data_IF_057887009950
#
_entry.id   IF_057887009950
#
_cell.length_a   1.000
_cell.length_b   1.000
_cell.length_c   1.000
_cell.angle_alpha   90.00
_cell.angle_beta   90.00
_cell.angle_gamma   90.00
#
_symmetry.space_group_name_H-M   'P 1'
#
loop_
_entity.id
_entity.type
_entity.pdbx_description
1 polymer ?
#
# COMPACT_ATOMS: atom_id res chain seq x y z
N UNK A 1 -0.32 16.06 9.44
CA UNK A 1 -1.77 15.92 10.38
C UNK A 1 -2.68 15.79 9.06
N UNK A 2 -3.55 14.56 8.59
CA UNK A 2 -4.61 14.38 7.81
C UNK A 2 -6.16 15.63 7.68
N UNK A 3 -5.79 16.77 7.83
CA UNK A 3 -6.19 17.94 8.21
C UNK A 3 -7.87 17.93 7.27
N UNK A 4 -7.61 17.34 5.74
CA UNK A 4 -8.78 17.48 5.01
C UNK A 4 -9.47 16.04 5.06
N UNK A 5 -9.02 15.13 5.37
CA UNK A 5 -10.09 13.51 5.79
C UNK A 5 -11.12 13.95 6.56
N UNK A 6 -10.51 14.97 7.76
CA UNK A 6 -11.37 15.21 9.06
C UNK A 6 -12.97 15.74 8.33
N UNK A 7 -13.31 16.49 6.87
CA UNK A 7 -14.58 17.41 6.72
C UNK A 7 -15.13 16.34 5.64
N UNK A 8 -14.69 15.11 5.42
CA UNK A 8 -15.20 14.14 4.44
C UNK A 8 -16.21 13.09 5.58
N UNK A 9 -17.56 12.39 4.46
CA UNK A 9 -18.48 11.81 5.47
C UNK A 9 -17.85 10.27 5.40
N UNK A 10 -17.72 10.00 6.45
CA UNK A 10 -17.29 8.80 6.80
C UNK A 10 -17.87 7.52 7.51
N UNK A 11 -19.15 7.90 6.27
CA UNK A 11 -20.01 6.61 6.48
C UNK A 11 -20.63 6.20 5.08
N UNK A 12 -19.93 7.14 3.82
CA UNK A 12 -20.31 6.67 2.61
C UNK A 12 -19.03 6.27 1.82
N UNK A 13 -18.71 5.14 1.55
CA UNK A 13 -17.53 4.98 0.18
C UNK A 13 -17.58 6.13 -0.73
N UNK A 14 -16.31 6.59 -1.23
CA UNK A 14 -15.89 8.08 -1.83
C UNK A 14 -15.26 7.38 -3.19
N UNK A 15 -14.97 8.31 -4.16
CA UNK A 15 -13.95 8.00 -4.87
C UNK A 15 -12.74 9.00 -4.87
N UNK A 16 -11.12 8.44 -5.20
CA UNK A 16 -10.21 9.30 -4.64
C UNK A 16 -9.38 9.08 -5.97
N UNK A 17 -8.72 9.62 -6.10
CA UNK A 17 -7.01 9.68 -7.15
C UNK A 17 -6.13 10.07 -5.99
N UNK A 18 -5.28 9.52 -6.75
CA UNK A 18 -3.80 9.30 -6.07
C UNK A 18 -2.43 9.04 -7.02
N UNK A 19 -1.46 9.29 -6.69
CA UNK A 19 -0.12 8.68 -7.60
C UNK A 19 0.61 7.62 -6.85
N UNK A 20 0.60 6.59 -7.51
CA UNK A 20 1.49 5.75 -7.04
C UNK A 20 2.87 5.70 -6.97
N UNK A 21 3.68 5.70 -5.96
CA UNK A 21 4.59 5.72 -5.01
C UNK A 21 5.74 4.85 -5.30
N UNK A 22 5.53 4.00 -4.39
CA UNK A 22 6.38 2.71 -3.92
C UNK A 22 5.51 2.02 -3.78
N UNK A 23 6.30 0.34 -3.91
CA UNK A 23 5.28 -1.13 -3.01
C UNK A 23 6.62 -0.53 -1.62
N UNK A 24 6.02 -1.48 -0.60
CA UNK A 24 6.63 -1.48 1.15
C UNK A 24 6.03 -3.00 1.75
N UNK A 25 6.22 -2.90 2.85
CA UNK A 25 5.81 -4.41 4.04
C UNK A 25 5.41 -3.24 5.02
N UNK A 26 4.94 -4.51 6.04
CA UNK A 26 5.03 -3.94 7.73
C UNK A 26 5.04 -5.31 7.96
N UNK A 27 5.68 -5.08 9.29
CA UNK A 27 5.86 -6.82 9.99
C UNK A 27 4.82 -6.40 11.30
N UNK A 28 3.70 -7.33 11.34
CA UNK A 28 3.06 -7.51 12.16
C UNK A 28 2.79 -8.63 13.07
N UNK A 29 2.70 -8.22 14.30
CA UNK A 29 3.26 -9.49 15.13
C UNK A 29 1.74 -10.01 15.71
N UNK A 30 1.26 -11.66 15.77
CA UNK A 30 0.78 -12.51 15.86
C UNK A 30 0.08 -12.49 17.30
N UNK A 31 -0.61 -13.50 18.19
CA UNK A 31 -0.60 -13.21 19.54
C UNK A 31 0.07 -14.23 19.86
N UNK A 32 1.08 -15.34 19.11
CA UNK A 32 1.80 -15.86 19.49
C UNK A 32 3.65 -15.65 19.20
N UNK A 33 3.65 -13.83 18.99
CA UNK A 33 4.53 -13.44 19.04
C UNK A 33 5.52 -13.68 17.77
N UNK A 34 4.57 -14.37 16.72
CA UNK A 34 5.20 -15.08 15.45
C UNK A 34 5.02 -13.52 14.39
N UNK A 35 6.55 -13.18 13.90
CA UNK A 35 6.14 -11.27 13.17
C UNK A 35 5.88 -12.30 11.32
N UNK A 36 5.03 -11.67 11.05
CA UNK A 36 4.62 -11.62 9.64
C UNK A 36 4.59 -10.50 8.81
N UNK A 37 5.16 -10.62 7.97
CA UNK A 37 5.12 -9.68 6.35
C UNK A 37 3.91 -9.44 6.20
N UNK A 38 3.40 -8.20 5.85
CA UNK A 38 2.53 -7.64 5.48
C UNK A 38 2.53 -6.68 4.06
N UNK A 39 2.55 -7.02 2.79
CA UNK A 39 2.56 -6.28 1.41
C UNK A 39 1.68 -4.79 1.71
N UNK A 40 2.37 -3.69 1.29
CA UNK A 40 1.64 -2.44 1.53
C UNK A 40 2.46 -1.68 0.10
N UNK A 41 1.79 -0.54 -0.09
CA UNK A 41 2.18 0.09 -1.16
C UNK A 41 1.68 1.81 -0.73
N UNK A 42 2.49 2.85 -1.01
CA UNK A 42 2.51 4.19 -0.75
C UNK A 42 1.71 4.83 -1.48
N UNK A 43 0.30 5.77 -1.83
CA UNK A 43 0.53 6.63 -2.77
C UNK A 43 0.51 8.12 -2.22
N UNK A 44 0.71 8.89 -3.28
CA UNK A 44 1.05 10.07 -2.51
C UNK A 44 -0.22 11.47 -3.68
N UNK A 45 -0.26 12.51 -3.06
CA UNK A 45 -1.28 13.60 -3.41
C UNK A 45 -2.82 12.94 -4.01
N UNK A 46 -3.03 12.25 -2.48
CA UNK A 46 -4.51 12.25 -2.75
C UNK A 46 -5.55 13.15 -2.87
N UNK A 47 -6.38 12.83 -3.57
CA UNK A 47 -7.25 13.71 -4.10
C UNK A 47 -8.89 13.32 -4.03
N UNK A 48 -9.84 13.79 -3.90
CA UNK A 48 -11.24 13.63 -3.49
C UNK A 48 -11.85 13.31 -5.13
N UNK A 49 -12.71 13.50 -5.36
CA UNK A 49 -13.66 13.58 -6.43
C UNK A 49 -13.67 14.72 -6.59
N UNK A 50 -13.89 15.88 -6.46
CA UNK A 50 -13.87 17.51 -6.61
C UNK A 50 -11.97 18.21 -6.80
N UNK A 51 -11.54 16.90 -6.79
CA UNK A 51 -9.78 17.29 -7.47
C UNK A 51 -9.13 18.16 -5.77
N UNK A 52 -10.14 18.48 -4.45
CA UNK A 52 -9.16 18.74 -3.05
C UNK A 52 -8.04 17.84 -2.73
N UNK A 53 -7.22 18.21 -2.55
CA UNK A 53 -5.72 17.77 -1.78
C UNK A 53 -6.53 17.06 -0.41
N UNK A 54 -6.68 15.96 0.11
CA UNK A 54 -6.82 15.05 1.40
C UNK A 54 -5.91 15.01 2.12
N UNK A 55 -4.87 14.37 1.50
CA UNK A 55 -3.51 13.85 2.19
C UNK A 55 -2.16 13.98 1.22
N UNK A 56 -0.97 14.23 1.49
CA UNK A 56 0.28 14.21 1.05
C UNK A 56 0.29 12.72 0.51
N UNK A 57 -0.12 12.04 1.23
CA UNK A 57 0.28 10.41 1.41
C UNK A 57 -0.58 9.72 2.52
N UNK A 58 -0.52 8.58 1.32
CA UNK A 58 -1.11 7.32 2.32
C UNK A 58 -0.37 5.65 2.21
N UNK A 59 -0.53 4.88 3.04
CA UNK A 59 -0.35 3.29 3.02
C UNK A 59 -1.32 2.71 2.55
N UNK A 60 -1.65 1.88 1.89
CA UNK A 60 -2.43 0.49 1.84
C UNK A 60 -2.13 -0.94 2.02
N UNK A 61 -2.62 -1.64 2.64
CA UNK A 61 -2.34 -3.07 2.04
C UNK A 61 -2.52 -3.19 0.94
N UNK A 62 -1.73 -4.03 0.15
CA UNK A 62 -1.49 -4.45 -1.56
C UNK A 62 -2.23 -5.50 -1.68
N UNK A 63 -3.39 -4.87 -2.07
CA UNK A 63 -5.02 -5.89 -2.05
C UNK A 63 -4.83 -6.46 -3.85
N UNK A 64 -5.38 -7.40 -3.77
CA UNK A 64 -5.49 -8.41 -4.85
C UNK A 64 -5.57 -7.28 -6.14
N UNK A 65 -6.71 -6.27 -5.49
CA UNK A 65 -7.36 -5.35 -6.78
C UNK A 65 -6.03 -4.54 -7.16
N UNK A 66 -4.84 -4.32 -6.16
CA UNK A 66 -3.68 -3.65 -6.70
C UNK A 66 -2.73 -4.63 -7.31
N UNK A 67 -2.85 -6.08 -6.92
CA UNK A 67 -2.07 -7.11 -7.89
C UNK A 67 -2.34 -7.07 -9.08
N UNK A 68 -3.66 -7.01 -9.33
CA UNK A 68 -4.40 -7.17 -10.79
C UNK A 68 -3.91 -5.94 -11.85
N UNK A 69 -3.55 -5.14 -11.01
CA UNK A 69 -3.00 -3.83 -12.31
C UNK A 69 -1.03 -4.07 -12.18
N UNK A 70 -0.45 -5.24 -11.55
CA UNK A 70 1.01 -5.68 -11.93
C UNK A 70 2.04 -4.58 -11.57
N UNK A 71 3.10 -4.69 -11.84
CA UNK A 71 3.96 -4.47 -11.68
C UNK A 71 3.96 -2.15 -11.82
N UNK A 72 3.18 -1.70 -11.10
CA UNK A 72 2.85 -0.33 -11.45
C UNK A 72 4.60 0.32 -11.05
N UNK A 73 4.70 1.80 -11.88
CA UNK A 73 5.89 2.60 -11.52
C UNK A 73 5.46 3.81 -11.04
N UNK A 74 6.24 4.17 -10.08
CA UNK A 74 6.24 5.72 -9.37
C UNK A 74 5.62 6.40 -10.40
N UNK A 75 4.26 7.32 -10.10
CA UNK A 75 4.03 8.54 -10.83
C UNK A 75 3.23 8.23 -11.90
N UNK A 76 2.33 6.96 -11.53
CA UNK A 76 0.64 6.13 -12.53
C UNK A 76 -0.14 6.90 -11.92
N UNK A 77 -1.17 7.16 -12.15
CA UNK A 77 -1.99 7.82 -11.61
C UNK A 77 -2.99 6.81 -11.48
N UNK A 78 -3.44 6.38 -10.30
CA UNK A 78 -4.81 5.35 -10.02
C UNK A 78 -6.14 6.52 -9.55
N UNK A 79 -7.33 5.65 -9.79
CA UNK A 79 -8.27 6.40 -9.99
C UNK A 79 -9.04 4.86 -8.29
N UNK A 80 -10.08 5.05 -7.75
CA UNK A 80 -10.37 4.31 -6.48
C UNK A 80 -11.14 4.70 -5.84
N UNK A 81 -12.65 3.76 -5.03
CA UNK A 81 -13.05 4.13 -4.34
C UNK A 81 -12.55 3.48 -2.65
N UNK A 82 -12.86 4.46 -1.62
CA UNK A 82 -12.59 4.00 -0.62
C UNK A 82 -13.25 4.93 0.42
N UNK A 83 -13.38 4.17 1.65
CA UNK A 83 -14.27 4.73 3.01
C UNK A 83 -13.52 6.02 3.85
N UNK A 84 -13.65 6.88 4.11
CA UNK A 84 -12.98 7.84 4.81
C UNK A 84 -13.43 7.21 6.82
N UNK A 85 -12.72 6.89 7.65
CA UNK A 85 -12.57 6.25 8.77
C UNK A 85 -12.02 7.44 9.70
N UNK A 86 -12.40 7.32 11.21
CA UNK A 86 -11.61 7.35 12.17
C UNK A 86 -10.67 6.89 13.07
N UNK A 87 -9.84 6.77 13.54
CA UNK A 87 -9.39 6.06 14.26
C UNK A 87 -8.45 6.57 15.60
N UNK A 88 -8.24 5.99 16.52
CA UNK A 88 -7.75 7.21 17.53
C UNK A 88 -6.15 6.07 17.56
N UNK A 89 -5.08 7.50 17.62
CA UNK A 89 -3.58 7.13 17.69
C UNK A 89 -2.98 7.16 18.51
N UNK A 90 -1.84 6.77 18.99
CA UNK A 90 -0.91 6.82 20.06
C UNK A 90 -0.79 6.02 21.04
N UNK A 91 0.47 6.33 22.22
CA UNK A 91 0.41 5.57 23.24
C UNK A 91 -0.53 5.47 24.03
N UNK A 92 -0.64 4.68 24.92
CA UNK A 92 -1.61 4.67 25.99
C UNK A 92 -1.20 6.10 27.14
N UNK A 93 -2.58 6.50 27.30
CA UNK A 93 -2.60 8.28 27.86
C UNK A 93 -2.28 9.34 26.75
N UNK A 94 -1.80 8.93 25.89
CA UNK A 94 -1.73 10.07 25.07
C UNK A 94 -2.34 9.72 23.23
N UNK A 95 -3.79 9.91 23.56
CA UNK A 95 -4.56 9.15 22.27
C UNK A 95 -5.09 10.49 21.27
N UNK A 96 -4.82 10.74 20.58
CA UNK A 96 -5.78 11.66 19.32
C UNK A 96 -6.42 11.40 18.43
N UNK A 97 -7.24 11.84 18.16
CA UNK A 97 -7.92 11.48 16.46
C UNK A 97 -7.50 11.93 15.30
N UNK A 98 -7.55 10.52 14.73
CA UNK A 98 -6.71 10.78 13.31
C UNK A 98 -7.41 9.84 12.41
N UNK A 99 -7.41 10.05 11.12
CA UNK A 99 -8.03 9.52 10.17
C UNK A 99 -7.35 9.07 8.82
N UNK A 100 -8.04 8.12 8.20
CA UNK A 100 -7.62 6.98 7.33
C UNK A 100 -8.47 7.17 6.23
N UNK A 101 -8.27 6.22 5.22
CA UNK A 101 -9.27 5.79 4.20
C UNK A 101 -9.11 4.08 4.48
N UNK A 102 -10.29 3.26 4.32
CA UNK A 102 -9.94 2.21 4.29
C UNK A 102 -10.77 1.21 2.98
N UNK A 103 -10.56 0.04 3.17
CA UNK A 103 -11.10 -1.08 2.28
C UNK A 103 -11.08 0.20 0.22
N UNK A 104 -10.03 0.32 0.06
CA UNK A 104 -9.77 0.60 -1.54
C UNK A 104 -10.61 -0.40 -2.21
N UNK A 105 -11.16 0.02 -2.90
CA UNK A 105 -11.89 -0.91 -3.89
C UNK A 105 -12.02 -0.51 -5.90
N UNK A 106 -12.36 -1.02 -6.08
CA UNK A 106 -12.73 -0.09 -7.77
C UNK A 106 -11.40 0.19 -8.52
N UNK A 107 -10.20 -0.12 -8.20
CA UNK A 107 -8.39 0.44 -7.96
C UNK A 107 -8.88 0.22 -9.57
N UNK A 108 -8.08 1.36 -10.83
CA UNK A 108 -8.19 1.38 -11.85
C UNK A 108 -6.96 2.62 -11.83
N UNK A 109 -6.16 2.11 -12.96
CA UNK A 109 -5.23 2.78 -13.78
C UNK A 109 -5.84 4.09 -14.46
N UNK A 110 -6.05 5.25 -14.57
CA UNK A 110 -6.56 6.80 -15.00
C UNK A 110 -6.18 6.11 -16.90
N UNK A 111 -4.41 6.05 -16.81
CA UNK A 111 -4.16 5.66 -18.31
C UNK A 111 -3.39 4.23 -17.80
N UNK A 112 -4.05 3.34 -18.99
CA UNK A 112 -3.81 1.89 -19.05
C UNK A 112 -2.32 2.04 -19.56
N UNK A 113 -1.68 0.74 -18.92
CA UNK A 113 -0.45 0.68 -19.13
C UNK A 113 -0.26 -0.86 -19.04
N UNK A 114 0.57 -1.23 -20.03
CA UNK A 114 1.06 -2.53 -20.16
C UNK A 114 2.12 -2.86 -18.77
N UNK A 115 1.29 -3.90 -17.93
CA UNK A 115 2.34 -4.28 -16.81
C UNK A 115 2.60 -5.31 -16.61
N UNK A 116 3.94 -5.85 -16.32
CA UNK A 116 4.43 -7.05 -15.65
C UNK A 116 3.91 -7.48 -14.45
N UNK A 117 2.96 -8.93 -14.55
CA UNK A 117 2.76 -9.62 -13.23
C UNK A 117 3.52 -9.43 -12.33
N UNK A 118 2.82 -9.49 -10.73
CA UNK A 118 3.30 -9.18 -9.88
C UNK A 118 3.41 -10.71 -9.25
N UNK A 119 4.09 -11.32 -8.07
CA UNK A 119 3.80 -12.39 -7.50
C UNK A 119 2.47 -12.79 -6.48
N UNK A 120 1.72 -13.58 -7.05
CA UNK A 120 0.48 -14.20 -6.22
C UNK A 120 0.30 -14.96 -5.09
N UNK A 121 1.44 -15.44 -4.52
CA UNK A 121 1.41 -15.76 -3.38
C UNK A 121 2.08 -14.52 -1.70
N UNK A 122 1.42 -14.65 -1.17
CA UNK A 122 2.28 -13.08 -0.12
C UNK A 122 3.58 -13.39 -0.09
N UNK A 123 4.58 -14.30 0.03
CA UNK A 123 6.06 -14.75 0.45
C UNK A 123 6.36 -13.73 -0.43
N UNK A 124 6.15 -14.86 -1.62
CA UNK A 124 6.55 -14.44 -3.33
C UNK A 124 7.03 -13.17 -3.55
N UNK A 125 5.61 -11.76 -3.25
CA UNK A 125 5.37 -10.84 -3.11
C UNK A 125 6.03 -9.86 -1.99
N UNK A 126 6.07 -10.47 -1.62
CA UNK A 126 7.24 -9.74 -0.06
C UNK A 126 8.56 -10.09 -0.60
N UNK A 127 9.12 -10.80 -1.12
CA UNK A 127 9.83 -10.82 -1.72
C UNK A 127 10.67 -9.88 -2.79
N UNK A 128 9.63 -9.89 -3.80
CA UNK A 128 9.01 -9.07 -5.13
C UNK A 128 9.97 -7.41 -4.40
N UNK A 129 9.03 -7.06 -3.54
CA UNK A 129 8.98 -5.97 -2.89
C UNK A 129 10.53 -5.52 -2.21
N UNK A 130 10.75 -6.48 -1.68
CA UNK A 130 12.34 -6.53 -0.61
C UNK A 130 13.25 -6.23 -2.31
N UNK A 131 13.09 -7.04 -2.86
CA UNK A 131 14.11 -6.94 -3.64
C UNK A 131 14.15 -5.37 -4.87
N UNK A 132 12.59 -5.04 -5.27
CA UNK A 132 12.59 -3.86 -5.97
C UNK A 132 12.94 -2.57 -5.04
N UNK A 133 12.92 -3.00 -3.52
CA UNK A 133 13.51 -1.68 -2.60
C UNK A 133 14.82 -2.10 -2.42
N UNK A 134 15.46 -2.95 -2.36
CA UNK A 134 16.81 -3.52 -1.76
C UNK A 134 17.55 -2.53 -1.56
N UNK A 135 17.98 -1.41 -2.71
CA UNK A 135 19.47 -0.78 -2.67
C UNK A 135 18.64 0.49 -0.86
N UNK A 136 17.04 0.89 -1.10
CA UNK A 136 16.42 1.92 -0.21
C UNK A 136 16.67 0.96 1.40
N UNK A 137 16.37 0.08 1.13
CA UNK A 137 16.65 -1.01 2.40
C UNK A 137 17.52 -1.09 3.01
N UNK A 138 18.56 -1.71 2.28
CA UNK A 138 20.16 -1.47 2.82
C UNK A 138 20.34 -0.19 3.00
N UNK A 139 20.55 0.88 2.82
CA UNK A 139 20.49 2.26 3.27
C UNK A 139 19.86 2.47 4.95
N UNK A 140 18.31 1.97 4.70
CA UNK A 140 18.00 2.35 5.31
C UNK A 140 17.49 1.16 6.92
N UNK A 141 18.78 0.15 6.63
CA UNK A 141 18.30 -0.73 8.17
C UNK A 141 17.70 -0.98 7.88
N UNK A 142 16.92 -1.17 6.90
CA UNK A 142 15.29 -1.92 7.19
C UNK A 142 15.62 -3.39 6.03
N UNK A 143 14.95 -4.34 7.04
CA UNK A 143 15.69 -5.90 6.98
C UNK A 143 14.75 -6.55 5.16
N UNK A 144 16.16 -7.46 5.27
CA UNK A 144 15.80 -7.93 3.94
C UNK A 144 16.25 -9.51 4.44
N UNK A 145 14.83 -10.20 4.01
CA UNK A 145 14.65 -11.97 4.51
C UNK A 145 15.12 -12.30 3.35
N UNK A 146 15.46 -13.76 3.75
CA UNK A 146 16.71 -14.51 2.55
C UNK A 146 14.95 -15.38 2.17
N UNK A 147 14.39 -16.16 3.00
CA UNK A 147 13.46 -16.92 2.70
C UNK A 147 12.21 -16.45 2.03
N UNK A 148 12.05 -15.04 1.87
CA UNK A 148 10.96 -14.06 1.13
C UNK A 148 11.99 -14.17 -0.27
N UNK A 149 12.88 -13.58 -0.37
CA UNK A 149 13.73 -13.74 -1.67
C UNK A 149 13.83 -14.92 -2.31
N UNK A 150 13.89 -16.50 -1.90
CA UNK A 150 13.81 -17.27 -2.09
C UNK A 150 12.68 -17.65 -3.09
N UNK A 151 11.32 -17.31 -1.86
CA UNK A 151 10.21 -17.20 -2.34
C UNK A 151 10.09 -16.85 -3.50
N UNK A 152 10.45 -15.33 -3.89
CA UNK A 152 10.15 -14.61 -5.34
C UNK A 152 11.26 -15.31 -6.52
N UNK A 153 12.52 -15.61 -6.28
CA UNK A 153 13.00 -16.30 -6.93
C UNK A 153 12.39 -17.65 -7.69
N UNK A 154 11.82 -18.64 -7.01
CA UNK A 154 11.06 -19.68 -7.58
C UNK A 154 9.99 -19.32 -7.69
N UNK A 155 8.83 -18.13 -7.36
CA UNK A 155 7.96 -17.58 -8.32
C UNK A 155 8.38 -17.18 -9.67
N UNK A 156 9.53 -16.60 -9.62
CA UNK A 156 10.10 -16.19 -11.01
C UNK A 156 10.87 -17.31 -12.10
N UNK A 157 11.18 -18.13 -11.69
CA UNK A 157 11.72 -19.27 -12.68
C UNK A 157 9.94 -20.40 -12.72
N UNK A 158 9.58 -20.17 -12.39
CA UNK A 158 8.23 -20.64 -12.43
C UNK A 158 7.48 -19.67 -13.85
N UNK A 159 7.70 -18.56 -14.06
CA UNK A 159 7.55 -17.95 -15.43
C UNK A 159 8.14 -17.94 -16.98
N UNK A 160 9.19 -18.49 -16.92
CA UNK A 160 9.83 -19.59 -18.08
C UNK A 160 9.37 -20.87 -18.54
#
# INVERSE_FOLDING_TARGET
MRRNIMNLDTTTPQTFSAFFNRTGYRVDRDADDIERFEPTLLVTNVKDGNGRMITDHLWFNYSADFQALGQLKSGELLKFTATPQTYMKGRPGEHHKDFQLTDPTDIALVRKADHKPVPDTKDALIGWIMKTNEKFYRISGRMIDPDMLAAYEEWLAGQE
#
